data_IF_900837713502
#
_entry.id   IF_900837713502
#
_cell.length_a   1.000
_cell.length_b   1.000
_cell.length_c   1.000
_cell.angle_alpha   90.00
_cell.angle_beta   90.00
_cell.angle_gamma   90.00
#
_symmetry.space_group_name_H-M   'P 1'
#
loop_
_entity.id
_entity.type
_entity.pdbx_description
1 polymer ?
#
# COMPACT_ATOMS: atom_id res chain seq x y z
N UNK A 1 29.13 -0.49 -5.92
CA UNK A 1 28.06 -0.15 -6.71
C UNK A 1 27.13 -0.99 -7.39
N UNK A 2 25.50 -1.73 -7.11
CA UNK A 2 25.27 -2.54 -8.53
C UNK A 2 25.15 -1.70 -9.58
N UNK A 3 24.85 -2.54 -10.58
CA UNK A 3 24.82 -1.90 -11.68
C UNK A 3 23.50 -1.71 -12.00
N UNK A 4 22.99 -0.58 -11.92
CA UNK A 4 21.70 0.09 -12.20
C UNK A 4 20.98 0.09 -13.21
N UNK A 5 19.95 -1.02 -14.00
CA UNK A 5 19.91 -0.78 -15.20
C UNK A 5 18.52 -0.05 -15.36
N UNK A 6 18.59 1.02 -16.21
CA UNK A 6 17.39 2.02 -15.98
C UNK A 6 17.17 1.38 -17.76
N UNK A 7 15.82 1.10 -17.85
CA UNK A 7 14.93 1.05 -18.64
C UNK A 7 14.26 1.86 -19.52
N UNK A 8 13.87 1.93 -20.45
CA UNK A 8 13.00 2.72 -21.12
C UNK A 8 11.66 3.20 -20.28
N UNK A 9 10.89 2.45 -19.44
CA UNK A 9 9.50 3.09 -18.82
C UNK A 9 10.41 3.77 -17.84
N UNK A 10 11.22 3.12 -16.56
CA UNK A 10 11.80 4.36 -16.11
C UNK A 10 12.13 5.40 -16.56
N UNK A 11 13.18 5.51 -17.38
CA UNK A 11 13.07 7.06 -18.22
C UNK A 11 12.31 7.61 -18.50
N UNK A 12 11.16 7.11 -19.10
CA UNK A 12 9.85 7.33 -19.26
C UNK A 12 9.12 8.00 -18.22
N UNK A 13 9.01 7.92 -17.20
CA UNK A 13 8.79 7.97 -15.52
C UNK A 13 9.13 9.54 -15.20
N UNK A 14 10.88 9.13 -15.15
CA UNK A 14 12.03 9.97 -14.84
C UNK A 14 11.30 11.87 -16.01
N UNK A 15 11.34 11.28 -17.23
CA UNK A 15 10.91 12.52 -17.84
C UNK A 15 9.73 12.96 -17.83
N UNK A 16 8.99 12.81 -17.44
CA UNK A 16 7.53 13.03 -16.92
C UNK A 16 7.50 13.89 -15.35
N UNK A 17 8.59 13.33 -14.79
CA UNK A 17 8.69 13.66 -13.39
C UNK A 17 7.91 13.19 -12.74
N UNK A 18 7.83 11.93 -12.76
CA UNK A 18 7.66 10.98 -11.61
C UNK A 18 8.73 9.97 -11.42
N UNK A 19 8.28 9.74 -10.18
CA UNK A 19 9.16 8.91 -9.68
C UNK A 19 9.83 7.42 -10.00
N UNK A 20 10.38 6.96 -10.25
CA UNK A 20 10.75 5.34 -10.82
C UNK A 20 9.91 4.77 -10.29
N UNK A 21 9.38 3.04 -10.77
CA UNK A 21 9.01 2.26 -10.22
C UNK A 21 10.28 1.25 -9.54
N UNK A 22 11.22 1.03 -10.47
CA UNK A 22 12.45 0.18 -9.95
C UNK A 22 13.04 0.30 -8.36
N UNK A 23 13.07 -0.40 -7.85
CA UNK A 23 13.11 -0.30 -6.01
C UNK A 23 15.22 -0.05 -6.05
N UNK A 24 15.92 -0.19 -6.95
CA UNK A 24 16.98 -0.08 -6.99
C UNK A 24 17.68 1.54 -7.15
N UNK A 25 17.06 1.72 -8.20
CA UNK A 25 16.50 3.01 -8.97
C UNK A 25 15.98 4.41 -8.05
N UNK A 26 15.63 3.82 -7.24
CA UNK A 26 14.66 4.41 -6.84
C UNK A 26 15.26 5.09 -5.28
N UNK A 27 16.04 3.96 -4.45
CA UNK A 27 16.84 3.80 -3.30
C UNK A 27 18.06 5.06 -3.77
N UNK A 28 18.93 4.89 -5.00
CA UNK A 28 20.07 5.28 -5.34
C UNK A 28 19.59 6.86 -5.69
N UNK A 29 18.44 7.02 -6.27
CA UNK A 29 18.49 8.77 -6.26
C UNK A 29 17.96 9.67 -5.25
N UNK A 30 17.10 8.45 -3.97
CA UNK A 30 16.79 8.99 -2.96
C UNK A 30 17.89 10.01 -2.27
N UNK A 31 17.12 10.75 -1.61
CA UNK A 31 18.52 11.88 -0.52
C UNK A 31 17.40 12.65 0.51
N UNK A 32 17.93 13.11 1.53
CA UNK A 32 17.79 13.67 2.92
C UNK A 32 16.73 12.65 3.15
N UNK A 33 17.12 11.32 3.62
CA UNK A 33 16.23 10.34 4.54
C UNK A 33 16.30 10.39 5.35
N UNK A 34 17.12 11.14 6.46
CA UNK A 34 17.06 11.06 7.70
C UNK A 34 16.80 12.08 8.42
N UNK A 35 15.48 13.11 7.83
CA UNK A 35 14.90 14.14 7.98
C UNK A 35 13.39 13.83 8.27
N UNK A 36 13.28 12.29 7.65
CA UNK A 36 11.92 11.76 7.29
C UNK A 36 11.83 10.40 7.33
N UNK A 37 12.05 9.85 6.31
CA UNK A 37 12.09 8.25 5.69
C UNK A 37 12.35 7.48 6.91
N UNK A 38 14.21 7.73 7.59
CA UNK A 38 14.88 7.10 8.44
C UNK A 38 13.47 6.85 9.98
N UNK A 39 13.12 8.16 10.28
CA UNK A 39 12.59 8.30 11.36
C UNK A 39 11.38 7.91 11.09
N UNK A 40 10.54 7.97 10.21
CA UNK A 40 9.01 7.61 9.95
C UNK A 40 9.68 5.79 9.58
N UNK A 41 10.34 4.86 9.22
CA UNK A 41 10.52 3.67 9.28
C UNK A 41 11.12 2.99 10.29
N UNK A 42 12.03 3.94 11.17
CA UNK A 42 12.30 3.13 12.69
C UNK A 42 10.66 3.48 13.77
N UNK A 43 10.37 4.92 13.68
CA UNK A 43 9.32 4.72 14.80
C UNK A 43 8.27 4.33 14.23
N UNK A 44 7.55 4.33 13.26
CA UNK A 44 6.26 3.97 12.45
C UNK A 44 6.09 2.53 12.54
N UNK A 45 6.66 2.10 11.19
CA UNK A 45 6.73 1.04 10.49
C UNK A 45 7.78 -0.37 11.63
N UNK A 46 9.08 0.34 12.04
CA UNK A 46 9.72 -1.37 12.96
C UNK A 46 8.89 -1.24 14.43
N UNK A 47 8.55 -0.25 14.56
CA UNK A 47 7.96 -0.12 16.08
C UNK A 47 6.96 -0.04 16.21
N UNK A 48 5.98 1.40 16.13
CA UNK A 48 4.36 1.20 16.38
C UNK A 48 3.79 0.78 15.62
N UNK A 49 3.55 0.27 14.42
CA UNK A 49 3.12 -0.61 13.82
C UNK A 49 2.90 -2.32 13.84
N UNK A 50 4.43 -2.28 14.39
CA UNK A 50 4.60 -3.81 14.45
C UNK A 50 4.61 -4.33 15.90
N UNK A 51 3.89 -3.31 16.36
CA UNK A 51 3.39 -3.56 17.86
C UNK A 51 1.87 -3.82 17.92
N UNK A 52 0.93 -3.25 17.33
CA UNK A 52 0.02 -3.49 16.84
C UNK A 52 -0.64 -2.35 17.05
N UNK A 53 -0.25 -1.00 16.98
CA UNK A 53 -0.47 0.45 16.98
C UNK A 53 -1.19 0.66 14.99
N UNK A 54 -1.69 1.55 15.20
CA UNK A 54 -2.53 1.93 13.61
C UNK A 54 -2.34 3.75 13.68
N UNK A 55 -2.53 4.17 12.42
CA UNK A 55 -1.99 5.48 11.98
C UNK A 55 -2.32 5.83 10.76
N UNK A 56 -2.92 7.10 11.18
CA UNK A 56 -3.50 7.79 9.91
C UNK A 56 -2.54 9.00 9.73
N UNK A 57 -2.41 9.24 8.44
CA UNK A 57 -1.11 10.71 7.92
C UNK A 57 -1.42 10.79 6.56
N UNK A 58 -1.48 12.36 6.63
CA UNK A 58 -1.53 12.96 5.64
C UNK A 58 -0.53 13.94 4.76
N UNK A 59 0.21 13.46 3.69
CA UNK A 59 1.25 14.25 2.98
C UNK A 59 0.43 15.36 2.57
N UNK A 60 1.03 16.69 2.77
CA UNK A 60 0.81 17.77 2.22
C UNK A 60 2.04 18.53 1.40
N UNK A 61 1.85 19.12 0.33
CA UNK A 61 3.16 19.95 -0.48
C UNK A 61 2.52 20.35 -1.74
N UNK A 62 3.16 21.23 -2.03
CA UNK A 62 2.96 22.07 -3.22
C UNK A 62 2.79 20.66 -4.90
N UNK A 63 2.55 21.24 -5.90
CA UNK A 63 2.82 19.92 -7.01
C UNK A 63 4.34 20.21 -7.38
N UNK A 64 4.90 18.85 -7.50
CA UNK A 64 6.18 18.68 -7.58
C UNK A 64 7.31 18.46 -6.56
N UNK A 65 6.43 18.64 -5.36
CA UNK A 65 7.19 18.91 -4.26
C UNK A 65 7.92 16.97 -3.79
N UNK A 66 7.38 16.09 -5.03
CA UNK A 66 8.35 14.24 -4.00
C UNK A 66 7.39 14.27 -3.16
N UNK A 67 6.28 14.21 -2.91
CA UNK A 67 4.81 13.48 -2.09
C UNK A 67 5.16 12.49 -2.76
N UNK A 68 4.84 11.65 -4.08
CA UNK A 68 4.86 10.46 -4.67
C UNK A 68 5.99 9.89 -4.49
N UNK A 69 7.48 10.24 -4.68
CA UNK A 69 8.65 9.90 -4.31
C UNK A 69 9.02 9.09 -2.58
N UNK A 70 8.54 10.16 -1.82
CA UNK A 70 7.89 9.68 -0.66
C UNK A 70 7.43 8.31 -0.11
N UNK A 71 6.57 8.55 -0.87
CA UNK A 71 5.15 7.49 -0.66
C UNK A 71 5.58 6.19 -1.09
N UNK A 72 6.62 6.47 -2.74
CA UNK A 72 7.54 5.24 -2.87
C UNK A 72 8.32 4.43 -2.15
N UNK A 73 9.15 5.70 -1.81
CA UNK A 73 10.11 5.00 -0.40
C UNK A 73 9.66 4.36 0.96
N UNK A 74 8.19 4.81 1.67
CA UNK A 74 8.13 4.26 2.45
C UNK A 74 7.18 3.08 1.93
N UNK A 75 6.38 3.24 0.65
CA UNK A 75 6.33 1.55 0.29
C UNK A 75 7.36 0.47 0.20
N UNK A 76 8.27 0.56 -0.48
CA UNK A 76 9.47 -0.07 -0.16
C UNK A 76 9.87 -0.73 0.93
N UNK A 77 10.09 0.13 2.22
CA UNK A 77 10.69 0.08 3.53
C UNK A 77 9.52 -0.72 4.38
N UNK A 78 8.35 -0.41 3.89
CA UNK A 78 7.30 -1.31 4.09
C UNK A 78 6.73 -2.61 3.73
N UNK A 79 6.91 -2.85 2.96
CA UNK A 79 7.63 -4.44 2.23
C UNK A 79 8.37 -5.38 2.46
N UNK A 80 9.57 -4.29 2.89
CA UNK A 80 10.44 -4.91 3.10
C UNK A 80 10.40 -5.54 4.74
N UNK A 81 9.83 -4.78 5.52
CA UNK A 81 9.70 -4.77 7.02
C UNK A 81 8.37 -6.29 6.94
N UNK A 82 8.02 -6.54 5.55
CA UNK A 82 6.69 -8.27 5.50
C UNK A 82 5.39 -7.22 5.60
N UNK A 83 5.38 -6.22 5.82
CA UNK A 83 3.74 -5.71 5.31
C UNK A 83 3.39 -5.80 4.12
N UNK A 84 1.79 -5.89 4.03
CA UNK A 84 1.63 -5.93 3.07
C UNK A 84 0.99 -4.23 2.52
N UNK A 85 1.19 -3.94 1.23
CA UNK A 85 1.41 -2.59 0.33
C UNK A 85 0.65 -2.66 -0.48
N UNK A 86 -0.42 -1.39 -0.20
CA UNK A 86 -1.24 -1.23 -1.21
C UNK A 86 -1.21 0.32 -1.77
N UNK A 87 -0.52 0.55 -2.98
CA UNK A 87 -0.94 1.86 -3.63
C UNK A 87 -1.84 2.52 -4.44
N UNK A 88 -2.73 3.01 -4.37
CA UNK A 88 -3.51 3.57 -4.80
C UNK A 88 -3.67 5.17 -5.50
N UNK A 89 -4.34 5.53 -6.57
CA UNK A 89 -4.09 7.02 -7.24
C UNK A 89 -5.73 7.06 -6.82
N UNK A 90 -5.63 8.79 -6.20
CA UNK A 90 -7.31 8.78 -5.94
C UNK A 90 -8.12 9.01 -7.36
N UNK A 91 -7.88 9.36 -8.70
CA UNK A 91 -8.23 9.38 -10.00
C UNK A 91 -8.60 7.89 -10.90
N UNK A 92 -7.40 6.90 -10.24
CA UNK A 92 -7.92 5.85 -10.73
C UNK A 92 -8.86 4.33 -10.06
N UNK A 93 -9.07 5.08 -8.79
CA UNK A 93 -10.16 4.09 -8.12
C UNK A 93 -11.40 4.05 -9.14
N UNK A 94 -11.79 4.44 -9.41
CA UNK A 94 -13.40 4.18 -10.62
C UNK A 94 -14.08 5.04 -9.81
N UNK A 95 -14.38 4.70 -8.61
CA UNK A 95 -15.18 5.53 -7.39
C UNK A 95 -14.36 5.97 -6.49
N UNK A 96 -15.12 7.29 -6.02
CA UNK A 96 -14.27 8.01 -4.83
C UNK A 96 -14.28 7.04 -3.74
N UNK A 97 -13.43 8.06 -2.75
CA UNK A 97 -13.10 7.23 -1.57
C UNK A 97 -14.01 7.21 -0.49
N UNK A 98 -14.95 7.76 -0.47
CA UNK A 98 -16.47 7.84 0.22
C UNK A 98 -16.83 6.66 -0.13
N UNK A 99 -16.79 5.67 -1.29
CA UNK A 99 -17.58 4.00 -1.12
C UNK A 99 -16.75 3.27 -0.71
N UNK A 100 -16.59 3.26 0.98
CA UNK A 100 -15.90 2.30 1.78
C UNK A 100 -16.04 0.89 1.02
N UNK A 101 -17.10 -0.12 0.40
CA UNK A 101 -17.11 -1.45 -0.23
C UNK A 101 -16.38 -1.31 -1.46
N UNK A 102 -15.99 0.14 -2.50
CA UNK A 102 -15.34 -0.15 -3.48
C UNK A 102 -13.51 -0.06 -2.91
N UNK A 103 -13.81 0.70 -2.17
CA UNK A 103 -12.02 0.95 -1.56
C UNK A 103 -11.45 -0.42 -1.23
N UNK A 104 -12.71 -1.05 -0.50
CA UNK A 104 -12.08 -2.66 -0.32
C UNK A 104 -11.56 -3.38 -1.46
N UNK A 105 -12.67 -3.41 -2.04
CA UNK A 105 -12.52 -4.18 -3.53
C UNK A 105 -11.24 -3.73 -4.21
N UNK A 106 -11.05 -2.50 -4.79
CA UNK A 106 -9.88 -2.01 -5.07
C UNK A 106 -8.68 -2.29 -4.58
N UNK A 107 -9.08 -2.43 -3.30
CA UNK A 107 -7.77 -2.80 -1.87
C UNK A 107 -6.99 -4.20 -2.32
N UNK A 108 -8.28 -5.21 -2.27
CA UNK A 108 -7.88 -6.43 -2.38
C UNK A 108 -7.38 -6.61 -3.57
N UNK A 109 -8.14 -6.55 -4.79
CA UNK A 109 -7.66 -6.63 -6.23
C UNK A 109 -5.83 -6.20 -6.49
N UNK A 110 -5.32 -5.29 -5.55
CA UNK A 110 -4.20 -5.39 -5.47
C UNK A 110 -3.02 -6.81 -4.48
N UNK A 111 -3.77 -7.09 -3.50
CA UNK A 111 -3.21 -7.81 -2.56
C UNK A 111 -3.01 -8.58 -3.28
N UNK A 112 -1.99 -9.86 -3.29
CA UNK A 112 -1.25 -11.20 -3.84
C UNK A 112 -2.20 -12.27 -2.81
N UNK A 113 -3.25 -12.87 -3.18
CA UNK A 113 -4.39 -13.74 -2.70
C UNK A 113 -3.54 -14.84 -2.30
N UNK A 114 -2.19 -15.59 -3.13
CA UNK A 114 -1.55 -16.58 -2.84
C UNK A 114 -1.01 -16.39 -1.60
N UNK A 115 0.05 -15.32 -1.66
CA UNK A 115 0.67 -14.61 -0.79
C UNK A 115 0.19 -15.18 0.95
N UNK A 116 -1.78 -14.48 1.02
CA UNK A 116 -2.17 -14.87 1.76
C UNK A 116 -2.76 -16.47 2.06
N UNK A 117 -3.10 -17.23 1.23
CA UNK A 117 -3.30 -18.45 1.05
C UNK A 117 -2.26 -19.37 1.78
N UNK A 118 -0.85 -19.08 1.13
CA UNK A 118 0.87 -19.45 1.65
C UNK A 118 0.90 -19.94 3.25
N UNK A 119 0.78 -18.14 3.33
CA UNK A 119 0.64 -17.78 5.02
C UNK A 119 -0.32 -18.65 5.83
N UNK A 120 -1.68 -18.74 6.10
CA UNK A 120 -2.51 -19.48 5.98
C UNK A 120 -2.00 -20.42 6.05
N UNK A 121 -1.68 -21.83 5.10
CA UNK A 121 -1.28 -22.79 5.29
C UNK A 121 -0.13 -23.30 6.12
N UNK A 122 0.86 -22.11 6.16
CA UNK A 122 2.41 -22.15 6.73
C UNK A 122 1.90 -22.47 7.92
N UNK A 123 0.94 -21.30 8.54
CA UNK A 123 0.76 -21.28 10.21
C UNK A 123 -0.12 -22.20 10.62
N UNK A 124 -0.84 -22.92 9.86
CA UNK A 124 -1.52 -24.06 10.14
C UNK A 124 -0.58 -25.13 10.39
N UNK A 125 0.48 -25.46 9.44
CA UNK A 125 1.24 -26.24 9.01
C UNK A 125 2.94 -26.15 10.10
N UNK A 126 2.90 -25.19 11.03
CA UNK A 126 3.80 -24.67 12.02
C UNK A 126 3.17 -25.40 13.39
N UNK A 127 1.67 -25.29 13.37
CA UNK A 127 0.65 -26.18 14.78
C UNK A 127 0.89 -27.38 14.76
N UNK A 128 1.08 -28.10 13.41
CA UNK A 128 1.23 -29.20 13.23
C UNK A 128 2.79 -29.67 13.19
N UNK A 129 3.88 -28.86 13.42
CA UNK A 129 5.15 -28.97 13.77
C UNK A 129 5.58 -29.11 12.44
N UNK A 130 5.22 -28.26 11.03
CA UNK A 130 6.50 -28.38 9.95
C UNK A 130 6.49 -26.54 9.93
N UNK A 131 7.71 -26.54 9.92
CA UNK A 131 8.12 -24.98 9.50
C UNK A 131 8.51 -24.79 8.29
N UNK A 132 9.18 -24.07 7.42
CA UNK A 132 8.93 -23.11 5.80
C UNK A 132 9.96 -24.21 4.96
N UNK A 133 11.02 -24.75 6.00
CA UNK A 133 12.20 -25.63 5.07
C UNK A 133 11.33 -27.05 4.51
N UNK A 134 10.39 -27.10 5.24
CA UNK A 134 9.40 -28.64 4.88
C UNK A 134 8.19 -28.28 4.24
N UNK A 135 7.94 -27.15 3.89
CA UNK A 135 6.39 -26.76 4.04
C UNK A 135 6.23 -25.37 3.62
N UNK A 136 6.00 -24.90 2.39
CA UNK A 136 6.11 -23.72 1.77
C UNK A 136 4.60 -22.80 1.77
N UNK A 137 3.59 -23.92 1.97
CA UNK A 137 1.79 -23.59 1.71
C UNK A 137 1.76 -23.88 0.14
N UNK A 138 2.40 -24.17 -0.85
CA UNK A 138 1.97 -23.79 -1.96
C UNK A 138 1.24 -25.07 -2.63
N UNK A 139 1.43 -26.29 -1.77
CA UNK A 139 1.22 -27.42 -2.08
C UNK A 139 0.26 -27.78 -1.24
N UNK A 140 -0.23 -29.60 -1.53
CA UNK A 140 -1.12 -30.07 -0.49
C UNK A 140 -0.19 -30.34 0.75
N UNK A 141 -0.72 -30.64 1.82
CA UNK A 141 -0.14 -31.08 3.09
C UNK A 141 0.05 -32.32 3.35
N UNK A 142 -1.17 -32.97 2.91
CA UNK A 142 -1.82 -34.51 2.91
C UNK A 142 -1.13 -35.54 2.58
N UNK A 143 -0.15 -34.64 1.08
CA UNK A 143 0.60 -36.53 0.67
C UNK A 143 1.71 -36.54 1.82
N UNK A 144 2.32 -35.30 2.27
CA UNK A 144 3.37 -35.29 3.18
C UNK A 144 3.54 -36.61 4.41
N UNK A 145 1.94 -36.03 5.59
CA UNK A 145 2.06 -36.76 6.07
C UNK A 145 1.18 -38.06 6.53
N UNK A 146 0.75 -38.78 5.06
CA UNK A 146 0.91 -40.35 4.03
C UNK A 146 1.73 -40.80 4.11
N UNK A 147 2.82 -39.90 3.30
CA UNK A 147 3.78 -40.87 2.27
C UNK A 147 5.14 -40.61 3.17
N UNK A 148 5.72 -39.63 3.90
CA UNK A 148 6.80 -39.59 4.69
C UNK A 148 6.46 -39.89 6.07
N UNK A 149 5.46 -39.40 7.16
CA UNK A 149 4.86 -40.02 7.99
C UNK A 149 4.17 -41.38 8.41
N UNK A 150 3.86 -41.88 7.28
CA UNK A 150 3.23 -43.61 7.22
C UNK A 150 1.93 -43.41 7.89
N UNK A 151 0.78 -42.03 8.17
CA UNK A 151 -0.20 -41.98 8.75
C UNK A 151 -1.55 -42.69 7.80
N UNK A 152 -2.35 -43.32 7.79
CA UNK A 152 -3.48 -43.54 7.54
C UNK A 152 -4.09 -42.14 6.93
N UNK A 153 -4.71 -42.30 5.82
CA UNK A 153 -5.59 -41.28 5.19
C UNK A 153 -6.17 -40.68 5.67
N UNK A 154 -7.35 -41.21 6.40
CA UNK A 154 -8.30 -40.92 7.66
C UNK A 154 -7.80 -40.16 8.72
N UNK A 155 -6.70 -40.46 9.47
CA UNK A 155 -6.59 -39.82 10.40
C UNK A 155 -5.68 -38.60 10.31
N UNK A 156 -4.70 -38.67 9.38
CA UNK A 156 -3.81 -37.54 8.43
C UNK A 156 -5.04 -36.63 8.34
N UNK A 157 -6.02 -36.59 7.43
CA UNK A 157 -7.19 -35.18 7.34
C UNK A 157 -7.88 -35.12 8.50
N UNK A 158 -7.95 -35.89 9.89
CA UNK A 158 -8.33 -35.82 10.84
C UNK A 158 -7.64 -34.88 11.70
N UNK A 159 -6.47 -34.97 11.40
CA UNK A 159 -5.09 -34.14 12.20
C UNK A 159 -4.98 -32.79 11.33
N UNK A 160 -5.67 -32.62 10.10
CA UNK A 160 -5.15 -31.30 9.46
C UNK A 160 -6.45 -30.26 9.90
N UNK A 161 -7.44 -31.29 9.55
CA UNK A 161 -8.85 -30.05 10.31
C UNK A 161 -9.11 -30.01 11.52
N UNK A 162 -8.21 -31.02 12.42
CA UNK A 162 -8.21 -30.39 13.80
C UNK A 162 -7.06 -29.39 14.27
N UNK A 163 -6.47 -29.01 13.51
CA UNK A 163 -5.24 -27.69 13.42
C UNK A 163 -5.51 -26.59 12.74
N UNK A 164 -6.60 -27.04 11.63
CA UNK A 164 -7.23 -25.82 11.33
C UNK A 164 -7.88 -25.24 12.48
N UNK A 165 -8.67 -26.54 13.05
CA UNK A 165 -10.06 -25.95 14.49
C UNK A 165 -9.63 -25.16 15.10
N UNK A 166 -8.29 -25.36 15.75
CA UNK A 166 -7.37 -24.84 16.71
C UNK A 166 -6.97 -23.49 16.07
N UNK A 167 -6.66 -23.47 15.19
CA UNK A 167 -5.37 -21.91 14.81
C UNK A 167 -6.43 -21.20 14.41
N UNK A 168 -7.56 -21.54 14.13
CA UNK A 168 -8.13 -20.29 13.58
C UNK A 168 -9.77 -20.13 15.02
N UNK A 169 -9.78 -20.72 15.91
CA UNK A 169 -10.25 -20.65 16.77
C UNK A 169 -10.78 -19.17 17.70
N UNK A 170 -9.53 -18.48 17.76
CA UNK A 170 -9.13 -17.62 18.76
C UNK A 170 -8.85 -15.93 17.46
N UNK A 171 -9.48 -16.51 16.15
CA UNK A 171 -8.90 -15.86 15.26
C UNK A 171 -9.88 -14.17 15.27
N UNK A 172 -9.61 -13.02 15.71
CA UNK A 172 -10.49 -12.25 16.13
C UNK A 172 -11.25 -11.26 14.80
N UNK A 173 -11.60 -12.63 13.57
CA UNK A 173 -12.71 -11.97 12.75
C UNK A 173 -13.85 -12.33 12.40
N UNK A 174 -14.72 -11.35 11.68
CA UNK A 174 -16.23 -12.17 11.49
C UNK A 174 -16.36 -13.57 11.07
N UNK A 175 -17.25 -14.45 10.98
CA UNK A 175 -17.52 -15.73 10.82
C UNK A 175 -17.51 -16.14 9.59
N UNK A 176 -17.77 -15.72 8.67
CA UNK A 176 -17.28 -15.56 7.71
C UNK A 176 -16.44 -15.52 7.05
N UNK A 177 -15.29 -14.38 7.76
CA UNK A 177 -13.48 -14.88 7.12
C UNK A 177 -13.10 -15.66 7.79
N UNK A 178 -13.87 -16.54 9.13
CA UNK A 178 -13.47 -17.46 10.02
C UNK A 178 -13.48 -18.50 8.86
N UNK A 179 -14.57 -18.99 8.63
CA UNK A 179 -15.06 -19.84 7.45
C UNK A 179 -14.43 -20.01 6.05
N UNK A 180 -14.16 -18.23 5.43
CA UNK A 180 -12.84 -18.17 4.23
C UNK A 180 -11.92 -19.11 4.59
N UNK A 181 -11.17 -19.04 5.71
CA UNK A 181 -9.78 -19.14 6.36
C UNK A 181 -9.64 -20.98 5.95
N UNK A 182 -11.10 -21.37 7.13
CA UNK A 182 -11.60 -22.80 6.91
C UNK A 182 -11.74 -23.67 5.66
N UNK A 183 -11.86 -23.21 4.96
CA UNK A 183 -12.19 -23.27 3.61
C UNK A 183 -11.25 -23.02 2.70
N UNK A 184 -10.25 -22.15 2.59
CA UNK A 184 -8.83 -22.13 1.64
C UNK A 184 -7.41 -23.10 2.29
N UNK A 185 -7.53 -23.29 3.56
CA UNK A 185 -6.62 -24.10 3.97
C UNK A 185 -7.50 -25.84 3.69
N UNK A 186 -7.88 -25.78 4.29
CA UNK A 186 -8.39 -27.02 4.24
C UNK A 186 -8.78 -27.66 2.53
N UNK A 187 -8.97 -26.84 1.88
CA UNK A 187 -8.86 -27.00 0.19
C UNK A 187 -7.45 -27.16 -0.21
N UNK A 188 -7.12 -26.13 0.10
CA UNK A 188 -5.00 -26.24 -0.35
C UNK A 188 -4.04 -27.31 0.06
N UNK A 189 -4.49 -27.91 2.07
CA UNK A 189 -3.63 -28.74 2.37
C UNK A 189 -4.67 -30.28 2.17
N UNK A 190 -5.62 -30.23 2.13
CA UNK A 190 -6.35 -31.65 2.07
C UNK A 190 -6.94 -31.70 0.82
N UNK A 191 -7.79 -31.44 -0.39
CA UNK A 191 -8.31 -31.88 -1.57
C UNK A 191 -7.61 -31.52 -2.73
N UNK A 192 -6.88 -30.27 -2.55
CA UNK A 192 -6.19 -29.47 -3.87
C UNK A 192 -7.34 -29.04 -4.44
N UNK A 193 -8.75 -28.99 -3.95
CA UNK A 193 -9.74 -27.93 -4.50
C UNK A 193 -9.46 -26.80 -5.29
N UNK A 194 -8.80 -26.78 -6.31
CA UNK A 194 -8.97 -25.35 -7.12
C UNK A 194 -9.72 -24.32 -7.47
N UNK A 195 -11.00 -25.24 -7.43
CA UNK A 195 -12.38 -24.33 -8.07
C UNK A 195 -12.65 -23.71 -6.41
N UNK A 196 -12.70 -24.92 -5.43
CA UNK A 196 -13.23 -23.89 -3.95
C UNK A 196 -12.20 -22.83 -3.87
N UNK A 197 -11.38 -22.94 -3.84
CA UNK A 197 -10.09 -22.10 -3.79
C UNK A 197 -10.67 -20.67 -4.74
N UNK A 198 -10.77 -20.82 -5.46
CA UNK A 198 -11.06 -19.76 -6.81
C UNK A 198 -12.41 -18.84 -6.13
N UNK A 199 -13.56 -19.81 -6.17
CA UNK A 199 -14.92 -19.34 -5.26
C UNK A 199 -14.29 -18.89 -3.83
N UNK A 200 -13.66 -18.96 -2.99
CA UNK A 200 -13.48 -18.32 -1.68
C UNK A 200 -12.66 -16.99 -1.66
N UNK A 201 -11.46 -17.03 -2.82
CA UNK A 201 -11.16 -15.77 -3.38
C UNK A 201 -11.73 -14.90 -3.96
N UNK A 202 -12.87 -15.27 -5.39
CA UNK A 202 -13.91 -14.32 -5.39
C UNK A 202 -14.81 -13.80 -4.47
N UNK A 203 -14.75 -14.24 -3.59
CA UNK A 203 -15.51 -13.87 -2.44
C UNK A 203 -15.26 -12.97 -0.97
N UNK A 204 -13.63 -12.90 -1.18
CA UNK A 204 -12.76 -12.19 -0.24
C UNK A 204 -12.49 -10.78 -1.36
N UNK A 205 -12.47 -11.10 -2.49
CA UNK A 205 -12.38 -9.59 -3.40
C UNK A 205 -14.55 -9.22 -3.55
N UNK A 206 -14.84 -9.46 -2.83
CA UNK A 206 -16.15 -8.69 -2.22
C UNK A 206 -17.04 -8.88 -3.35
N UNK A 207 -17.04 -10.00 -4.52
CA UNK A 207 -17.85 -10.53 -5.41
C UNK A 207 -19.13 -11.02 -4.78
N UNK A 208 -19.95 -11.07 -5.28
CA UNK A 208 -21.19 -12.21 -4.99
C UNK A 208 -20.97 -13.05 -5.49
N UNK A 209 -21.13 -14.14 -4.46
CA UNK A 209 -21.47 -15.71 -4.53
C UNK A 209 -22.87 -16.24 -5.22
N UNK A 210 -22.90 -16.80 -6.28
CA UNK A 210 -24.00 -17.73 -6.63
C UNK A 210 -24.81 -18.67 -5.79
N UNK A 211 -26.09 -19.19 -5.68
CA UNK A 211 -26.32 -19.86 -4.57
C UNK A 211 -25.91 -21.44 -4.36
N UNK A 212 -25.38 -21.76 -5.32
CA UNK A 212 -24.43 -23.22 -5.44
C UNK A 212 -23.07 -23.12 -4.57
N UNK A 213 -22.64 -21.73 -4.99
CA UNK A 213 -21.13 -21.13 -4.58
C UNK A 213 -21.06 -21.20 -2.89
N UNK A 214 -22.03 -20.21 -2.44
CA UNK A 214 -22.14 -20.19 -1.41
C UNK A 214 -22.77 -22.09 -0.46
N UNK A 215 -23.57 -22.72 -0.85
CA UNK A 215 -23.81 -23.60 -0.54
C UNK A 215 -22.31 -24.58 -0.08
N UNK A 216 -21.71 -24.38 -0.89
CA UNK A 216 -20.43 -25.18 -1.05
C UNK A 216 -19.29 -24.70 -0.11
N UNK A 217 -19.51 -23.45 -0.23
CA UNK A 217 -17.88 -22.59 0.80
C UNK A 217 -18.90 -22.35 2.56
N UNK A 218 -20.08 -21.85 2.40
CA UNK A 218 -20.59 -21.31 3.59
C UNK A 218 -20.04 -19.96 3.21
N UNK A 219 -20.06 -19.40 2.89
CA UNK A 219 -19.70 -17.63 2.51
C UNK A 219 -21.01 -17.00 1.96
N UNK A 220 -21.65 -16.96 2.90
CA UNK A 220 -23.01 -16.20 2.89
C UNK A 220 -22.88 -14.65 2.54
N UNK A 221 -22.21 -14.02 3.44
CA UNK A 221 -22.17 -12.74 3.97
C UNK A 221 -21.86 -11.99 2.47
N UNK A 222 -22.29 -10.92 2.12
CA UNK A 222 -21.77 -9.69 1.10
C UNK A 222 -21.44 -8.67 1.80
N UNK A 223 -20.56 -8.33 0.91
CA UNK A 223 -19.52 -6.91 0.99
C UNK A 223 -21.05 -5.48 0.83
N UNK A 224 -21.01 -5.09 1.24
CA UNK A 224 -22.18 -3.55 1.96
C UNK A 224 -21.75 -2.68 2.49
N UNK A 225 -22.56 -1.57 2.48
CA UNK A 225 -21.72 0.22 3.23
C UNK A 225 -21.83 -0.57 4.87
N UNK A 226 -22.50 -1.44 5.10
CA UNK A 226 -23.06 -1.36 7.05
C UNK A 226 -22.40 -2.45 7.55
N UNK A 227 -21.00 -3.41 6.63
CA UNK A 227 -20.29 -4.39 6.87
C UNK A 227 -18.79 -4.33 6.38
N UNK A 228 -18.42 -2.84 5.45
CA UNK A 228 -17.53 -2.96 4.67
C UNK A 228 -15.94 -2.34 5.82
N UNK A 229 -16.51 -2.05 6.99
CA UNK A 229 -15.45 -1.78 8.19
C UNK A 229 -15.42 -3.27 8.88
N UNK A 230 -16.17 -3.82 9.31
CA UNK A 230 -16.05 -5.15 9.72
C UNK A 230 -15.04 -6.15 9.00
N UNK A 231 -15.28 -6.12 7.68
CA UNK A 231 -14.62 -6.60 6.63
C UNK A 231 -13.41 -6.12 6.68
N UNK A 232 -12.65 -5.03 6.14
CA UNK A 232 -11.39 -4.77 6.58
C UNK A 232 -10.59 -4.92 7.63
N UNK A 233 -11.78 -5.18 8.85
CA UNK A 233 -10.89 -5.38 10.33
C UNK A 233 -10.42 -6.96 10.08
N UNK A 234 -11.32 -7.58 9.46
CA UNK A 234 -11.10 -9.19 9.57
C UNK A 234 -10.06 -9.24 8.52
N UNK A 235 -10.16 -8.36 7.31
CA UNK A 235 -8.99 -8.54 6.67
C UNK A 235 -7.77 -8.13 7.10
N UNK A 236 -7.40 -7.28 7.84
CA UNK A 236 -6.24 -6.71 8.14
C UNK A 236 -5.92 -7.99 9.73
N UNK A 237 -6.85 -8.86 9.98
CA UNK A 237 -6.53 -9.79 11.04
C UNK A 237 -5.98 -11.36 10.76
N UNK A 238 -6.64 -11.26 9.23
CA UNK A 238 -6.02 -12.82 8.34
C UNK A 238 -4.51 -12.21 8.05
N UNK A 239 -4.37 -10.83 7.30
CA UNK A 239 -3.21 -10.48 6.83
C UNK A 239 -2.33 -11.11 7.85
N UNK A 240 -2.41 -10.75 9.09
CA UNK A 240 -1.21 -10.85 10.18
C UNK A 240 -1.47 -12.65 10.47
N UNK A 241 -2.97 -13.70 10.81
CA UNK A 241 -2.51 -14.81 10.54
C UNK A 241 -1.69 -15.70 9.55
N UNK A 242 -1.93 -14.41 8.22
CA UNK A 242 -0.94 -15.30 7.33
C UNK A 242 0.65 -14.96 7.34
N UNK A 243 1.30 -14.18 8.49
CA UNK A 243 2.03 -13.98 8.59
C UNK A 243 3.15 -12.91 8.40
N UNK A 244 1.76 -11.93 7.73
CA UNK A 244 2.18 -10.50 7.23
C UNK A 244 2.34 -9.42 8.27
N UNK A 245 2.56 -8.35 8.62
CA UNK A 245 3.09 -7.34 9.50
C UNK A 245 1.73 -6.94 9.73
N UNK A 246 1.38 -6.34 8.75
CA UNK A 246 0.26 -5.87 9.04
C UNK A 246 -0.31 -5.02 7.38
N UNK A 247 -1.18 -4.14 7.37
CA UNK A 247 -1.31 -3.57 5.63
C UNK A 247 -0.90 -1.85 5.96
N UNK A 248 -0.47 -1.50 5.16
CA UNK A 248 0.03 -0.47 5.00
C UNK A 248 -1.21 0.44 3.14
N UNK A 249 -2.01 0.55 3.34
CA UNK A 249 -2.83 1.47 2.35
C UNK A 249 -2.04 2.93 1.97
N UNK A 250 -1.99 3.31 0.92
CA UNK A 250 -1.07 4.53 0.66
C UNK A 250 -2.51 5.49 -0.56
N UNK A 251 -2.84 6.36 -0.68
CA UNK A 251 -3.79 7.11 -1.39
C UNK A 251 -3.38 8.60 -1.87
N UNK A 252 -2.71 8.54 -2.98
CA UNK A 252 -2.26 9.54 -4.04
C UNK A 252 -3.21 10.37 -4.65
N UNK A 253 -2.56 11.75 -5.36
CA UNK A 253 -3.46 12.82 -5.64
C UNK A 253 -5.04 12.93 -5.06
N UNK A 254 -5.02 13.35 -3.87
CA UNK A 254 -6.60 13.85 -3.22
C UNK A 254 -6.78 14.72 -3.46
N UNK A 255 -5.54 15.55 -4.41
CA UNK A 255 -6.36 17.37 -5.10
C UNK A 255 -7.63 17.19 -5.66
N UNK A 256 -7.94 15.59 -6.32
CA UNK A 256 -9.22 15.86 -7.17
C UNK A 256 -10.17 15.60 -6.05
N UNK A 257 -10.40 16.01 -4.86
CA UNK A 257 -11.36 16.56 -3.89
C UNK A 257 -11.51 18.11 -4.23
N UNK A 258 -10.17 18.99 -4.38
CA UNK A 258 -10.82 20.43 -4.42
C UNK A 258 -10.41 20.58 -6.22
N UNK A 259 -9.65 20.09 -6.84
CA UNK A 259 -9.96 20.45 -7.98
C UNK A 259 -10.81 20.78 -9.00
N UNK A 260 -11.15 21.31 -10.07
CA UNK A 260 -11.68 20.90 -11.19
C UNK A 260 -11.48 20.22 -12.19
N UNK A 261 -11.79 19.53 -12.77
CA UNK A 261 -11.57 18.77 -14.20
C UNK A 261 -10.84 19.40 -15.03
N UNK A 262 -9.72 19.38 -15.68
CA UNK A 262 -9.68 19.93 -16.69
C UNK A 262 -10.47 20.09 -17.91
N UNK A 263 -11.21 18.97 -18.11
CA UNK A 263 -12.41 19.11 -19.88
C UNK A 263 -13.48 19.68 -19.06
N UNK A 264 -13.95 19.06 -18.03
CA UNK A 264 -15.40 19.17 -17.78
C UNK A 264 -15.97 21.24 -16.93
N UNK A 265 -14.23 21.54 -16.14
CA UNK A 265 -14.32 22.49 -15.00
C UNK A 265 -15.60 22.28 -13.89
N UNK A 266 -15.85 21.03 -13.63
CA UNK A 266 -16.56 20.52 -12.58
C UNK A 266 -15.63 19.40 -11.82
N UNK A 267 -16.16 19.71 -10.26
CA UNK A 267 -15.40 19.37 -9.36
C UNK A 267 -15.96 17.73 -9.55
N UNK A 268 -15.51 16.52 -9.29
CA UNK A 268 -14.99 14.90 -9.45
C UNK A 268 -16.24 14.62 -8.46
N UNK A 269 -15.58 15.26 -7.23
CA UNK A 269 -16.11 15.27 -5.81
C UNK A 269 -17.02 16.09 -5.76
N UNK A 270 -18.36 15.69 -5.72
CA UNK A 270 -19.43 16.59 -4.91
C UNK A 270 -19.35 16.91 -3.85
N UNK A 271 -20.21 17.93 -3.55
CA UNK A 271 -20.03 18.49 -1.36
C UNK A 271 -20.29 17.27 -0.43
N UNK A 272 -21.61 16.12 -1.08
CA UNK A 272 -21.59 15.40 -0.02
C UNK A 272 -20.55 14.16 -0.36
N UNK A 273 -20.07 14.03 -1.51
CA UNK A 273 -18.85 13.21 -1.74
C UNK A 273 -17.31 13.57 -0.59
N UNK A 274 -17.28 15.04 -0.95
CA UNK A 274 -16.47 15.31 0.32
C UNK A 274 -16.71 15.29 1.24
N UNK A 275 -17.39 15.57 1.85
CA UNK A 275 -18.19 15.74 3.60
C UNK A 275 -17.83 13.91 3.84
N UNK A 276 -18.59 13.07 3.19
CA UNK A 276 -18.65 11.55 3.05
C UNK A 276 -16.91 11.16 3.70
N UNK A 277 -15.96 11.74 2.58
CA UNK A 277 -14.65 11.19 2.47
C UNK A 277 -14.27 11.99 3.82
N UNK A 278 -14.16 12.78 4.26
CA UNK A 278 -14.15 13.30 5.78
C UNK A 278 -14.23 12.82 6.71
N UNK A 279 -15.51 12.52 6.59
CA UNK A 279 -15.93 11.35 7.97
C UNK A 279 -15.29 10.03 7.42
N UNK A 280 -15.04 9.83 6.42
CA UNK A 280 -14.44 8.35 6.75
C UNK A 280 -13.59 8.60 7.48
N UNK A 281 -12.18 9.60 6.36
CA UNK A 281 -10.83 9.76 7.21
C UNK A 281 -11.05 9.96 8.90
N UNK A 282 -11.92 10.51 9.19
CA UNK A 282 -11.95 10.78 10.81
C UNK A 282 -12.28 9.68 11.02
N UNK A 283 -13.36 8.40 10.79
CA UNK A 283 -13.77 7.23 11.53
C UNK A 283 -12.51 6.33 11.48
N UNK A 284 -11.42 6.38 10.05
CA UNK A 284 -10.15 5.65 10.17
C UNK A 284 -9.44 6.08 11.69
N UNK A 285 -9.69 7.40 12.07
CA UNK A 285 -8.42 8.20 13.11
C UNK A 285 -9.24 7.40 14.46
N UNK A 286 -10.47 7.60 14.36
CA UNK A 286 -11.17 6.53 15.73
C UNK A 286 -10.80 5.47 15.76
N UNK A 287 -11.07 4.61 14.81
CA UNK A 287 -11.24 3.27 14.14
C UNK A 287 -9.71 2.55 15.11
N UNK A 288 -8.54 3.32 15.23
CA UNK A 288 -6.96 2.81 15.34
C UNK A 288 -7.28 1.36 16.32
N UNK A 289 -7.31 1.64 16.99
CA UNK A 289 -8.12 0.16 17.79
C UNK A 289 -8.53 -0.88 17.28
N UNK A 290 -9.77 -0.86 16.72
CA UNK A 290 -10.30 -2.04 15.88
C UNK A 290 -9.35 -2.33 14.75
N UNK A 291 -8.29 -1.71 14.41
CA UNK A 291 -8.11 -1.88 13.03
C UNK A 291 -6.46 -1.80 13.33
N UNK A 292 -5.55 -3.02 14.02
CA UNK A 292 -4.63 -3.23 14.27
C UNK A 292 -3.38 -3.26 13.40
N UNK A 293 -1.87 -2.88 13.62
CA UNK A 293 -1.40 -2.74 12.71
C UNK A 293 -1.32 -2.39 11.21
N UNK A 294 -2.16 -1.32 11.04
CA UNK A 294 -2.90 -0.64 9.70
C UNK A 294 -2.35 0.54 10.05
N UNK A 295 -1.77 1.04 8.90
CA UNK A 295 -1.74 2.35 8.00
C UNK A 295 -2.38 2.83 7.15
N UNK A 296 -3.01 4.19 7.13
CA UNK A 296 -3.65 4.75 6.01
C UNK A 296 -2.39 5.96 5.52
N UNK A 297 -2.14 6.62 4.46
CA UNK A 297 -1.30 7.72 4.05
C UNK A 297 -2.34 7.56 3.26
N UNK A 298 -2.68 9.43 3.55
CA UNK A 298 -3.25 9.87 2.10
C UNK A 298 -1.92 11.63 1.38
N UNK A 299 -2.35 11.52 0.52
CA UNK A 299 -1.00 12.71 -0.04
C UNK A 299 -1.92 13.42 -1.07
N UNK A 300 -1.67 14.58 -1.25
CA UNK A 300 -2.16 15.84 -1.99
C UNK A 300 -1.80 17.08 -1.79
N UNK A 301 -2.40 18.45 -2.22
CA UNK A 301 -1.61 19.16 -2.54
C UNK A 301 -2.07 19.84 -1.61
N UNK A 302 -2.18 21.21 -1.30
CA UNK A 302 -1.91 22.35 0.00
C UNK A 302 -3.91 22.51 0.01
N UNK A 303 -4.24 22.64 -0.77
CA UNK A 303 -5.34 22.77 -1.13
C UNK A 303 -6.95 22.08 -0.74
N UNK A 304 -5.84 20.66 -0.19
CA UNK A 304 -6.70 19.66 0.51
C UNK A 304 -6.88 19.94 2.13
N UNK A 305 -5.72 20.28 2.35
CA UNK A 305 -6.38 20.92 4.18
C UNK A 305 -6.63 22.45 3.76
N UNK A 306 -6.12 23.26 3.33
CA UNK A 306 -6.37 24.72 3.09
C UNK A 306 -7.69 25.52 2.68
N UNK A 307 -8.33 24.10 1.37
CA UNK A 307 -9.03 24.47 1.18
C UNK A 307 -10.90 24.86 2.17
N UNK A 308 -11.37 26.14 1.99
CA UNK A 308 -12.94 26.53 3.05
C UNK A 308 -13.91 25.84 3.17
N UNK A 309 -14.39 25.19 2.04
CA UNK A 309 -15.45 24.62 1.41
C UNK A 309 -15.23 23.18 1.74
N UNK A 310 -13.92 22.67 0.93
CA UNK A 310 -13.86 20.92 0.39
C UNK A 310 -12.42 20.64 1.17
N UNK A 311 -11.48 21.52 1.74
CA UNK A 311 -10.52 20.72 2.47
C UNK A 311 -10.71 20.24 4.19
N UNK A 312 -9.63 19.43 4.33
CA UNK A 312 -10.12 18.80 5.36
C UNK A 312 -10.21 19.49 6.80
N UNK A 313 -9.89 21.18 7.22
CA UNK A 313 -9.88 21.75 7.76
C UNK A 313 -11.14 22.42 8.26
N UNK A 314 -12.00 22.10 6.66
CA UNK A 314 -13.30 22.85 7.04
C UNK A 314 -14.41 21.64 7.63
N UNK A 315 -13.94 20.80 8.11
CA UNK A 315 -14.85 19.59 9.00
C UNK A 315 -14.38 19.13 10.31
N UNK A 316 -14.17 19.98 11.39
CA UNK A 316 -14.29 20.29 12.91
C UNK A 316 -13.84 18.73 13.17
N UNK A 317 -14.72 18.25 12.85
CA UNK A 317 -14.15 16.90 13.94
C UNK A 317 -13.42 16.14 13.02
N UNK A 318 -12.85 16.00 11.90
CA UNK A 318 -11.94 15.65 11.75
C UNK A 318 -10.85 16.51 11.91
N UNK A 319 -10.27 17.39 11.76
CA UNK A 319 -9.47 18.54 12.06
C UNK A 319 -8.92 18.59 13.51
N UNK A 320 -9.57 18.71 14.34
CA UNK A 320 -9.36 18.31 15.97
C UNK A 320 -8.80 17.35 16.00
N UNK A 321 -8.72 16.34 15.70
CA UNK A 321 -7.79 14.84 15.48
C UNK A 321 -6.77 14.85 14.78
N UNK A 322 -6.10 15.25 13.32
CA UNK A 322 -5.27 15.93 12.68
C UNK A 322 -4.30 16.89 13.40
N UNK A 323 -4.89 18.03 14.64
CA UNK A 323 -4.42 18.85 14.55
C UNK A 323 -3.93 18.28 15.79
N UNK A 324 -3.79 17.31 16.56
CA UNK A 324 -3.39 17.30 17.64
C UNK A 324 -1.89 17.44 18.19
N UNK A 325 -1.37 17.93 19.08
CA UNK A 325 -0.65 17.68 19.65
C UNK A 325 0.86 18.92 19.50
N UNK A 326 0.82 19.94 18.63
CA UNK A 326 1.73 20.71 18.16
C UNK A 326 1.47 22.02 17.75
N UNK A 327 2.65 22.76 18.89
CA UNK A 327 2.91 24.26 18.72
C UNK A 327 3.43 24.41 17.09
N UNK A 328 2.44 25.73 16.65
CA UNK A 328 2.73 25.54 15.22
C UNK A 328 4.63 26.10 15.17
N UNK A 329 5.43 25.46 14.91
CA UNK A 329 6.92 25.41 14.83
C UNK A 329 7.12 25.97 13.24
N UNK A 330 7.63 26.64 12.57
CA UNK A 330 8.18 26.61 11.70
C UNK A 330 9.41 25.51 11.11
N UNK A 331 10.05 24.89 11.84
CA UNK A 331 10.60 23.53 11.70
C UNK A 331 9.78 22.29 11.06
N UNK A 332 10.73 21.56 10.57
CA UNK A 332 9.99 20.28 10.25
C UNK A 332 9.36 19.74 10.83
N UNK A 333 8.77 18.77 11.24
CA UNK A 333 8.50 18.23 12.58
C UNK A 333 8.11 16.74 11.74
N UNK A 334 9.07 15.24 11.41
CA UNK A 334 8.74 14.16 11.29
C UNK A 334 7.71 13.22 11.95
N UNK A 335 6.66 13.79 12.74
CA UNK A 335 6.13 12.98 13.69
C UNK A 335 4.52 13.31 13.52
N UNK A 336 4.70 14.51 13.48
CA UNK A 336 2.70 15.08 12.88
C UNK A 336 2.31 14.21 12.26
N UNK A 337 1.15 14.29 12.26
CA UNK A 337 -0.18 13.65 11.62
C UNK A 337 -0.16 14.20 10.08
N UNK A 338 -0.12 15.77 10.10
CA UNK A 338 0.36 16.25 7.99
C UNK A 338 1.66 16.57 8.24
N UNK A 339 2.25 15.76 7.98
CA UNK A 339 3.37 15.99 6.97
C UNK A 339 3.56 16.76 6.47
N UNK A 340 4.13 18.36 6.38
CA UNK A 340 4.41 19.28 5.47
C UNK A 340 5.61 18.57 4.58
N UNK A 341 5.66 18.55 3.07
CA UNK A 341 6.77 17.89 2.44
C UNK A 341 7.14 19.31 1.84
N UNK A 342 6.61 20.38 1.91
CA UNK A 342 7.33 21.46 1.41
C UNK A 342 8.54 22.22 2.41
N UNK A 343 7.82 22.33 3.86
CA UNK A 343 8.88 21.98 5.11
C UNK A 343 9.98 20.94 5.22
N UNK A 344 9.99 19.80 4.78
CA UNK A 344 10.90 18.66 4.38
C UNK A 344 11.65 19.03 3.64
N UNK A 345 11.33 19.91 1.91
CA UNK A 345 11.98 20.21 1.35
C UNK A 345 13.25 21.50 1.42
N UNK A 346 12.82 22.38 2.47
CA UNK A 346 13.30 23.05 3.37
C UNK A 346 14.80 23.15 4.01
N UNK A 347 14.12 22.06 5.22
CA UNK A 347 14.97 21.37 6.12
C UNK A 347 16.26 20.61 5.06
N UNK A 348 16.02 19.74 3.88
CA UNK A 348 17.14 19.80 3.55
C UNK A 348 18.39 20.70 2.66
N UNK A 349 17.80 21.74 2.43
CA UNK A 349 18.89 22.81 2.01
C UNK A 349 18.13 23.64 0.63
N UNK A 350 18.09 24.92 0.36
CA UNK A 350 18.36 25.75 -0.68
C UNK A 350 18.45 24.80 -2.08
N UNK A 351 19.71 24.59 -2.16
CA UNK A 351 20.27 23.74 -3.39
C UNK A 351 19.73 22.33 -3.45
N UNK A 352 18.72 21.82 -2.67
CA UNK A 352 18.56 20.56 -2.96
C UNK A 352 17.71 19.44 -3.92
N UNK A 353 17.32 20.49 -4.94
CA UNK A 353 16.89 20.51 -6.34
C UNK A 353 18.76 20.12 -7.34
N UNK A 354 19.49 20.86 -6.73
CA UNK A 354 20.62 20.49 -7.52
C UNK A 354 21.40 19.76 -7.34
N UNK A 355 21.60 19.05 -6.23
CA UNK A 355 22.29 17.78 -5.67
C UNK A 355 21.30 16.76 -5.79
N UNK A 356 19.99 16.63 -6.00
CA UNK A 356 19.32 15.61 -6.52
C UNK A 356 19.49 15.65 -8.59
N UNK A 357 20.02 16.81 -8.97
CA UNK A 357 20.26 16.86 -10.01
C UNK A 357 21.60 15.67 -10.41
N UNK A 358 22.51 16.64 -9.78
CA UNK A 358 23.88 16.12 -9.66
C UNK A 358 23.64 13.87 -9.37
N UNK A 359 22.95 14.16 -8.57
CA UNK A 359 22.89 12.34 -8.37
C UNK A 359 22.20 11.98 -9.37
N UNK A 360 21.25 12.34 -9.94
CA UNK A 360 20.60 11.97 -11.23
C UNK A 360 21.54 11.86 -12.38
N UNK A 361 22.38 12.89 -12.34
CA UNK A 361 23.66 12.87 -13.57
C UNK A 361 24.68 11.50 -13.23
N UNK A 362 24.96 11.51 -12.02
CA UNK A 362 26.20 10.45 -12.00
C UNK A 362 25.35 8.92 -11.69
N UNK A 363 24.15 8.41 -11.67
CA UNK A 363 23.48 7.56 -11.87
C UNK A 363 23.44 7.45 -13.21
N UNK A 364 22.90 8.31 -14.31
CA UNK A 364 22.67 8.10 -15.09
C UNK A 364 24.17 7.61 -16.10
N UNK A 365 25.19 8.49 -16.02
CA UNK A 365 26.75 8.45 -16.21
C UNK A 365 26.83 6.74 -15.91
N UNK A 366 26.74 6.09 -14.59
CA UNK A 366 26.66 4.77 -14.86
C UNK A 366 26.12 3.64 -15.40
N UNK A 367 24.98 4.15 -15.57
CA UNK A 367 23.82 3.30 -16.34
C UNK A 367 24.65 3.40 -18.01
N UNK A 368 25.71 4.27 -18.59
CA UNK A 368 25.90 4.12 -19.35
C UNK A 368 25.21 5.07 -20.67
N UNK A 369 24.30 6.16 -20.44
CA UNK A 369 24.05 7.38 -20.86
C UNK A 369 25.08 8.17 -21.30
N UNK A 370 24.73 8.89 -21.84
CA UNK A 370 25.59 10.46 -22.05
C UNK A 370 24.40 11.41 -22.04
N UNK A 371 25.49 12.70 -21.68
CA UNK A 371 24.40 13.78 -21.92
C UNK A 371 24.18 14.55 -23.32
N UNK A 372 23.32 14.65 -23.95
CA UNK A 372 23.10 15.41 -25.08
C UNK A 372 22.27 16.74 -25.18
N UNK A 373 22.79 17.70 -25.46
CA UNK A 373 21.93 18.68 -25.50
C UNK A 373 20.98 18.75 -26.95
N UNK A 374 19.76 19.18 -25.95
CA UNK A 374 18.40 19.54 -26.86
C UNK A 374 17.82 20.54 -26.52
N UNK A 375 16.76 21.12 -27.31
CA UNK A 375 15.50 21.89 -26.89
C UNK A 375 14.78 21.12 -25.86
N UNK A 376 14.67 22.04 -24.89
CA UNK A 376 13.76 21.28 -23.92
C UNK A 376 12.41 22.11 -23.80
N UNK A 377 11.55 21.34 -23.64
CA UNK A 377 9.69 21.60 -23.15
C UNK A 377 10.55 23.28 -22.26
N UNK A 378 9.32 23.83 -21.83
CA UNK A 378 9.02 25.05 -21.26
C UNK A 378 8.83 24.62 -19.58
N UNK A 379 9.53 24.23 -18.76
CA UNK A 379 10.32 23.71 -17.54
C UNK A 379 9.37 24.18 -16.47
N UNK A 380 9.58 25.88 -16.31
CA UNK A 380 9.23 27.00 -15.47
C UNK A 380 7.81 26.49 -15.10
N UNK A 381 6.54 25.76 -15.81
CA UNK A 381 5.22 25.43 -15.55
C UNK A 381 5.54 24.07 -14.02
N UNK A 382 6.68 23.55 -13.43
CA UNK A 382 7.32 22.93 -13.05
C UNK A 382 7.76 23.69 -11.85
N UNK A 383 7.63 23.29 -10.06
CA UNK A 383 8.82 23.35 -9.39
C UNK A 383 9.45 23.04 -9.76
N UNK A 384 10.84 23.14 -9.28
CA UNK A 384 12.29 23.71 -9.13
C UNK A 384 12.57 21.99 -9.10
N UNK A 385 12.72 21.55 -8.34
CA UNK A 385 12.47 19.82 -7.92
C UNK A 385 12.63 19.09 -9.55
N UNK A 386 10.69 19.02 -9.46
CA UNK A 386 10.40 18.53 -10.48
C UNK A 386 11.28 18.69 -11.99
N UNK A 387 11.63 20.06 -11.96
CA UNK A 387 12.00 20.62 -13.15
C UNK A 387 13.63 20.21 -13.25
N UNK A 388 14.16 20.19 -12.39
CA UNK A 388 15.60 19.38 -12.14
C UNK A 388 15.11 17.64 -12.72
N UNK A 389 14.96 16.99 -12.00
CA UNK A 389 14.68 15.76 -12.23
C UNK A 389 14.18 15.08 -13.63
N UNK A 390 13.09 15.88 -14.56
CA UNK A 390 12.68 16.17 -15.91
C UNK A 390 14.08 16.52 -16.75
N UNK A 391 14.79 17.76 -16.55
CA UNK A 391 15.85 18.39 -17.77
C UNK A 391 16.53 16.99 -17.09
N UNK A 392 17.01 16.35 -16.29
CA UNK A 392 18.34 15.84 -16.31
C UNK A 392 18.41 13.99 -17.08
N UNK A 393 16.44 13.61 -17.11
CA UNK A 393 16.14 12.60 -17.85
C UNK A 393 15.89 13.21 -19.26
N UNK A 394 15.61 14.19 -19.50
CA UNK A 394 15.25 14.43 -21.10
C UNK A 394 16.75 14.86 -21.55
N UNK A 395 17.68 15.66 -21.35
CA UNK A 395 19.25 15.50 -21.53
C UNK A 395 19.67 14.59 -21.72
N UNK A 396 19.64 13.19 -21.45
CA UNK A 396 20.32 11.66 -21.35
C UNK A 396 19.42 10.97 -23.00
N UNK A 397 20.53 10.77 -23.65
CA UNK A 397 20.56 8.93 -24.50
C UNK A 397 21.12 7.81 -24.32
N UNK A 398 21.07 7.17 -24.47
CA UNK A 398 21.87 5.47 -24.31
C UNK A 398 22.90 5.58 -25.42
N UNK A 399 24.22 5.60 -25.53
CA UNK A 399 25.06 4.74 -26.21
C UNK A 399 24.47 4.13 -26.96
N UNK A 400 24.76 4.20 -28.66
CA UNK A 400 24.79 3.09 -29.35
C UNK A 400 26.15 1.81 -29.04
N UNK A 401 25.47 1.25 -28.38
CA UNK A 401 26.47 -0.07 -28.70
C UNK A 401 26.86 -0.44 -29.82
N UNK A 402 27.80 0.43 -30.52
CA UNK A 402 28.33 -0.36 -32.25
C UNK A 402 28.32 -2.01 -31.82
N UNK A 403 27.39 -2.29 -32.22
CA UNK A 403 27.35 -4.13 -32.90
C UNK A 403 27.63 -3.77 -34.19
N UNK A 404 29.19 -4.13 -34.52
CA UNK A 404 29.95 -5.05 -35.42
C UNK A 404 29.01 -5.87 -35.94
#
# INVERSE_FOLDING_TARGET
MSNIVIDEIELENLRSGKPPLDRALLAEMTLGEEHWLDRFKEHYLYNYLAQGGSKVKVLVGRAGSGKTHLLRCVEQDARDLGYEVVYLSAPEMGKRLNDLPNLYRVMVEKIDKEKIIKGLCCRVARDLGYYQEHYDGSQPLLPILVEKECHPVSEAKRLIRQAVGNTFRALDAGPSFVAFCYNVVTSRMVTGNINTLNVAVKWLCGHNLERHEKKTTGLYERLQKSNARAWLNSLVQILKMAEMTGLVLMIDNLEIMTERLPNTKRFDYTRNAVKDTRELIRQFIDDVELLPRFLLILAGRREIIEDEMRGLKSYDALWMRLQTGLIPSKEFNPYCDIVDVDAHLRVNGPDFPGKVAERLNQIFRTAGYKRKYKELPDLNLHSKLRAQVMENALLVEKEATDYE
#
